data_IF_599712366293
#
_entry.id   IF_599712366293
#
_cell.length_a   1.000
_cell.length_b   1.000
_cell.length_c   1.000
_cell.angle_alpha   90.00
_cell.angle_beta   90.00
_cell.angle_gamma   90.00
#
_symmetry.space_group_name_H-M   'P 1'
#
loop_
_entity.id
_entity.type
_entity.pdbx_description
1 polymer ?
#
# COMPACT_ATOMS: atom_id res chain seq x y z
N UNK A 1 17.28 15.01 22.91
CA UNK A 1 17.17 15.80 21.44
C UNK A 1 18.32 17.36 22.35
N UNK A 2 19.61 17.09 22.32
CA UNK A 2 20.41 17.57 23.20
C UNK A 2 20.97 18.61 22.74
N UNK A 3 20.47 19.47 21.27
CA UNK A 3 20.95 20.90 20.66
C UNK A 3 22.46 20.34 20.22
N UNK A 4 22.89 19.21 20.37
CA UNK A 4 24.24 19.10 19.93
C UNK A 4 24.07 19.95 18.41
N UNK A 5 25.36 20.94 17.73
CA UNK A 5 25.62 20.95 16.25
C UNK A 5 26.39 19.67 15.56
N UNK A 6 26.04 19.15 14.53
CA UNK A 6 26.96 18.68 13.90
C UNK A 6 27.15 18.68 12.61
N UNK A 7 28.20 19.14 11.80
CA UNK A 7 28.80 19.46 10.85
C UNK A 7 29.19 18.07 9.79
N UNK A 8 29.05 18.50 8.47
CA UNK A 8 29.33 17.61 6.95
C UNK A 8 29.81 18.85 6.64
N UNK A 9 31.69 18.06 6.46
CA UNK A 9 32.60 19.18 5.13
C UNK A 9 33.52 17.84 4.79
N UNK A 10 33.25 17.84 3.43
CA UNK A 10 34.08 16.79 2.49
C UNK A 10 34.47 15.95 3.18
N UNK A 11 33.62 15.31 3.49
CA UNK A 11 33.21 13.22 4.28
C UNK A 11 33.41 13.33 5.27
N UNK A 12 33.65 14.67 5.69
CA UNK A 12 33.37 13.77 7.05
C UNK A 12 32.72 14.83 8.31
N UNK A 13 32.40 13.94 9.42
CA UNK A 13 31.25 14.38 10.02
C UNK A 13 32.01 14.76 11.56
N UNK A 14 31.75 16.03 12.08
CA UNK A 14 32.36 16.60 12.95
C UNK A 14 31.16 17.27 14.13
N UNK A 15 31.48 16.56 15.85
CA UNK A 15 30.12 17.32 16.31
C UNK A 15 31.15 18.86 17.20
N UNK A 16 30.14 19.90 17.27
CA UNK A 16 30.83 20.97 17.55
C UNK A 16 30.98 20.61 19.40
N UNK A 17 32.17 20.95 19.94
CA UNK A 17 32.17 21.18 20.98
C UNK A 17 32.97 22.49 21.70
N UNK A 18 32.20 23.48 21.83
CA UNK A 18 32.92 24.75 22.33
C UNK A 18 33.50 25.19 20.95
N UNK A 19 34.41 25.68 20.85
CA UNK A 19 35.31 26.03 19.79
C UNK A 19 35.98 25.29 19.27
N UNK A 20 35.95 23.79 19.25
CA UNK A 20 36.35 22.96 18.30
C UNK A 20 35.43 22.17 17.74
N UNK A 21 36.09 21.29 16.61
CA UNK A 21 35.14 20.15 15.98
C UNK A 21 35.98 18.83 16.40
N UNK A 22 35.45 18.33 16.91
CA UNK A 22 35.73 16.58 17.11
C UNK A 22 35.35 16.22 15.97
N UNK A 23 35.67 15.53 15.23
CA UNK A 23 35.70 14.79 14.32
C UNK A 23 35.14 13.26 14.45
N UNK A 24 34.13 12.61 14.50
CA UNK A 24 33.62 11.30 15.29
C UNK A 24 33.77 10.55 13.80
N UNK A 25 33.15 10.79 12.29
CA UNK A 25 33.28 10.06 11.42
C UNK A 25 33.28 10.32 9.85
N UNK A 26 33.95 9.77 9.53
CA UNK A 26 34.29 9.63 7.56
C UNK A 26 33.53 9.04 6.47
N UNK A 27 32.78 9.78 5.63
CA UNK A 27 32.43 9.12 4.63
C UNK A 27 32.67 9.49 3.89
N UNK A 28 32.15 9.33 2.29
CA UNK A 28 32.74 9.81 1.04
C UNK A 28 32.28 10.90 0.80
N UNK A 29 33.51 11.90 0.05
CA UNK A 29 33.11 12.93 0.14
C UNK A 29 32.32 13.94 -0.77
N UNK A 30 31.69 13.15 -1.42
CA UNK A 30 30.58 13.39 -2.39
C UNK A 30 29.26 13.34 -1.25
N UNK A 31 29.04 13.33 -0.27
CA UNK A 31 27.94 13.33 0.34
C UNK A 31 27.60 14.68 0.78
N UNK A 32 26.51 15.50 0.35
CA UNK A 32 26.20 16.70 0.58
C UNK A 32 25.22 17.15 1.67
N UNK A 33 24.33 16.18 2.35
CA UNK A 33 23.80 16.61 3.28
C UNK A 33 23.90 15.76 4.27
N UNK A 34 23.44 15.91 5.50
CA UNK A 34 23.44 15.26 6.69
C UNK A 34 22.16 15.41 7.71
N UNK A 35 21.58 14.39 8.35
CA UNK A 35 20.37 14.19 9.14
C UNK A 35 21.32 13.72 10.73
N UNK A 36 20.84 14.35 11.46
CA UNK A 36 21.63 13.00 13.21
C UNK A 36 20.55 13.22 14.03
N UNK A 37 20.10 11.66 14.04
CA UNK A 37 19.33 11.22 15.06
C UNK A 37 19.69 11.16 16.47
N UNK A 38 20.82 10.49 16.55
CA UNK A 38 21.59 10.81 17.97
C UNK A 38 23.31 10.68 17.37
N UNK A 39 23.78 10.12 18.26
CA UNK A 39 25.34 10.17 18.06
C UNK A 39 25.76 8.98 17.40
N UNK A 40 24.95 8.12 17.48
CA UNK A 40 24.92 6.39 16.33
C UNK A 40 24.11 6.05 15.21
N UNK A 41 23.27 6.70 15.31
CA UNK A 41 22.00 7.40 13.89
C UNK A 41 22.49 8.69 13.31
N UNK A 42 23.06 8.54 12.38
CA UNK A 42 23.69 9.75 11.48
C UNK A 42 23.16 8.97 9.91
N UNK A 43 22.87 10.08 9.24
CA UNK A 43 22.10 9.27 7.81
C UNK A 43 23.02 11.36 6.99
N UNK A 44 23.68 10.37 6.24
CA UNK A 44 24.27 11.54 5.08
C UNK A 44 24.31 10.96 3.58
N UNK A 45 23.80 12.08 2.38
CA UNK A 45 23.77 11.53 1.59
C UNK A 45 23.83 12.51 0.47
N UNK A 46 23.70 11.63 -0.67
CA UNK A 46 23.96 12.98 -2.21
C UNK A 46 22.65 12.77 -2.75
N UNK A 47 21.95 13.45 -2.92
CA UNK A 47 20.52 13.21 -3.63
C UNK A 47 20.48 13.14 -5.09
N UNK A 48 21.87 13.90 -5.68
CA UNK A 48 22.22 14.20 -7.11
C UNK A 48 22.41 12.26 -7.78
N UNK A 49 22.92 11.61 -6.79
CA UNK A 49 23.78 10.46 -6.80
C UNK A 49 22.45 9.02 -6.10
N UNK A 50 21.70 9.40 -5.50
CA UNK A 50 20.79 8.77 -4.71
C UNK A 50 21.94 7.70 -3.67
N UNK A 51 22.84 8.60 -3.36
CA UNK A 51 23.81 7.48 -2.46
C UNK A 51 23.96 8.12 -0.85
N UNK A 52 23.12 6.76 0.14
CA UNK A 52 23.79 7.97 1.16
C UNK A 52 24.30 6.81 2.46
N UNK A 53 24.87 7.16 3.50
CA UNK A 53 25.53 6.06 3.97
C UNK A 53 24.76 6.82 5.54
N UNK A 54 25.00 5.31 6.20
CA UNK A 54 24.68 5.46 8.01
C UNK A 54 25.95 5.45 8.84
N UNK A 55 25.71 5.93 9.73
CA UNK A 55 26.85 5.93 10.43
C UNK A 55 26.54 4.61 11.85
N UNK A 56 27.40 3.19 11.58
CA UNK A 56 26.59 2.15 11.94
C UNK A 56 26.24 1.46 11.26
N UNK A 57 26.67 1.22 9.70
CA UNK A 57 27.32 0.67 8.89
C UNK A 57 25.73 -0.59 8.11
N UNK A 58 24.95 0.85 8.23
CA UNK A 58 23.51 0.36 7.07
C UNK A 58 23.63 1.29 5.85
N UNK A 59 23.69 0.70 4.98
CA UNK A 59 23.47 2.06 3.89
C UNK A 59 21.81 1.82 3.74
N UNK A 60 21.63 3.26 3.89
CA UNK A 60 20.41 3.58 3.29
C UNK A 60 19.99 3.71 2.61
N UNK A 61 19.03 2.99 1.28
CA UNK A 61 18.76 3.27 -0.23
C UNK A 61 17.68 4.27 -0.12
N UNK A 62 17.44 5.12 -0.43
CA UNK A 62 16.45 6.45 -1.08
C UNK A 62 15.34 5.22 -1.73
N UNK A 63 14.23 5.76 -1.58
CA UNK A 63 12.88 4.36 -1.39
C UNK A 63 12.58 3.97 -0.99
N UNK A 64 12.61 2.15 -1.54
CA UNK A 64 12.30 1.18 -0.55
C UNK A 64 12.90 0.87 0.35
N UNK A 65 12.92 0.63 2.19
CA UNK A 65 13.97 -0.02 2.66
C UNK A 65 13.86 -0.44 3.53
N UNK A 66 14.33 -1.90 3.24
CA UNK A 66 13.23 -3.25 4.37
C UNK A 66 14.45 -2.87 5.77
N UNK A 67 13.72 -2.99 6.60
CA UNK A 67 14.51 -3.29 8.48
C UNK A 67 14.40 -4.51 8.83
N UNK A 68 15.47 -5.05 9.37
CA UNK A 68 15.68 -5.99 10.39
C UNK A 68 14.77 -6.74 10.99
N UNK A 69 13.52 -6.05 11.07
CA UNK A 69 12.38 -6.89 11.49
C UNK A 69 11.38 -7.15 10.75
N UNK A 70 11.61 -7.32 9.42
CA UNK A 70 11.44 -7.22 8.21
C UNK A 70 10.43 -6.15 7.77
N UNK A 71 9.85 -5.18 8.36
CA UNK A 71 9.34 -4.31 8.25
C UNK A 71 9.42 -3.26 6.86
N UNK A 72 8.71 -2.44 5.94
CA UNK A 72 9.26 -1.73 4.46
C UNK A 72 8.74 -0.28 5.03
N UNK A 73 9.73 0.54 4.45
CA UNK A 73 9.46 1.82 4.66
C UNK A 73 9.40 2.56 3.31
N UNK A 74 8.89 3.69 3.11
CA UNK A 74 9.64 4.06 1.99
C UNK A 74 10.84 5.73 2.03
N UNK A 75 11.75 5.98 1.77
CA UNK A 75 12.60 6.97 2.64
C UNK A 75 12.34 8.03 1.18
N UNK A 76 12.30 9.84 1.89
CA UNK A 76 12.38 10.72 1.04
C UNK A 76 13.95 10.94 0.79
N UNK A 77 14.13 12.09 0.38
CA UNK A 77 15.72 12.32 -0.19
C UNK A 77 15.87 12.95 1.17
N UNK A 78 15.44 13.47 2.11
CA UNK A 78 15.52 13.85 3.16
C UNK A 78 16.26 12.57 4.46
N UNK A 79 16.19 11.69 4.22
CA UNK A 79 15.96 10.67 4.58
C UNK A 79 14.62 9.95 5.84
N UNK A 80 14.04 11.05 5.72
CA UNK A 80 12.33 11.16 6.39
C UNK A 80 11.45 9.68 5.58
N UNK A 81 10.78 9.13 6.67
CA UNK A 81 9.90 7.98 5.97
C UNK A 81 8.49 8.96 5.42
N UNK A 82 7.93 8.16 4.20
CA UNK A 82 6.85 8.85 3.58
C UNK A 82 5.92 8.02 4.71
N UNK A 83 4.65 8.90 4.64
CA UNK A 83 3.48 8.32 5.34
C UNK A 83 2.18 8.33 4.13
N UNK A 84 1.55 7.86 4.15
CA UNK A 84 0.23 7.57 3.15
C UNK A 84 0.28 6.99 2.13
N UNK A 85 -0.10 7.50 0.76
CA UNK A 85 -0.42 6.38 -0.23
C UNK A 85 1.12 7.22 -0.82
N UNK A 86 1.75 6.22 -1.58
CA UNK A 86 3.07 6.19 -2.39
C UNK A 86 2.65 5.94 -4.34
N UNK A 87 3.03 6.51 -5.14
CA UNK A 87 3.43 5.94 -6.20
C UNK A 87 4.25 5.59 -6.41
N UNK A 88 5.11 4.30 -7.06
CA UNK A 88 6.12 3.87 -7.22
C UNK A 88 6.44 3.13 -8.68
N UNK A 89 6.55 3.63 -9.14
CA UNK A 89 6.62 3.27 -10.84
C UNK A 89 5.74 2.46 -11.66
N UNK A 90 4.33 3.89 -11.06
CA UNK A 90 2.77 3.22 -11.37
C UNK A 90 2.52 2.22 -10.59
N UNK A 91 3.20 1.98 -9.43
CA UNK A 91 2.41 1.08 -8.70
C UNK A 91 2.23 1.63 -7.16
N UNK A 92 1.06 1.80 -6.77
CA UNK A 92 0.50 1.88 -5.56
C UNK A 92 0.62 1.67 -4.22
N UNK A 93 1.32 1.93 -3.22
CA UNK A 93 1.20 1.46 -1.84
C UNK A 93 1.38 2.25 -0.35
N UNK A 94 0.40 1.90 0.67
CA UNK A 94 0.29 2.60 1.28
C UNK A 94 1.45 2.31 3.12
N UNK A 95 1.56 3.38 3.42
CA UNK A 95 2.49 3.38 4.81
C UNK A 95 1.60 4.55 5.72
N UNK A 96 1.43 3.76 6.80
CA UNK A 96 1.18 3.78 8.33
C UNK A 96 1.83 5.07 8.92
N UNK A 97 0.92 6.09 9.68
CA UNK A 97 1.93 6.93 10.07
C UNK A 97 3.11 7.05 10.76
N UNK A 98 3.63 5.61 11.34
CA UNK A 98 4.74 5.78 11.47
C UNK A 98 6.21 5.19 10.19
N UNK A 99 5.07 5.35 8.95
CA UNK A 99 5.58 5.08 8.05
C UNK A 99 6.86 3.59 7.56
N UNK A 100 5.40 3.00 7.77
CA UNK A 100 5.45 1.54 7.97
C UNK A 100 4.49 0.78 6.64
N UNK A 101 5.33 0.06 5.50
CA UNK A 101 4.33 -0.56 4.45
C UNK A 101 3.40 -1.05 4.92
N UNK A 102 2.18 -1.20 4.74
CA UNK A 102 0.91 -1.94 5.22
C UNK A 102 0.35 -2.97 3.52
N UNK A 103 0.13 -4.40 4.64
CA UNK A 103 -0.74 -5.34 3.88
C UNK A 103 -1.89 -5.62 3.88
N UNK A 104 -2.64 -6.07 3.03
CA UNK A 104 -4.17 -6.66 3.59
C UNK A 104 -5.20 -5.72 3.53
N UNK A 105 -6.33 -5.67 4.24
CA UNK A 105 -7.47 -5.00 3.97
C UNK A 105 -6.92 -3.69 4.60
N UNK A 106 -7.35 -2.42 4.10
CA UNK A 106 -6.83 -1.05 4.57
C UNK A 106 -8.43 -0.05 4.59
N UNK A 107 -8.77 0.14 5.56
CA UNK A 107 -9.97 1.29 5.28
C UNK A 107 -8.88 2.61 5.52
N UNK A 108 -9.25 3.69 4.35
CA UNK A 108 -8.69 4.84 4.56
C UNK A 108 -9.93 5.78 3.77
N UNK A 109 -10.46 6.60 4.80
CA UNK A 109 -11.03 8.08 4.79
C UNK A 109 -12.65 7.05 3.89
N UNK A 110 -12.74 6.12 4.76
CA UNK A 110 -13.61 5.27 4.70
C UNK A 110 -14.29 4.76 3.55
N UNK A 111 -13.15 4.30 2.70
CA UNK A 111 -12.99 3.26 1.43
C UNK A 111 -12.48 2.19 2.33
N UNK A 112 -12.52 1.28 1.37
CA UNK A 112 -11.40 0.06 1.66
C UNK A 112 -10.86 -0.18 0.23
N UNK A 113 -9.63 -0.57 0.34
CA UNK A 113 -8.52 -0.79 -0.09
C UNK A 113 -8.17 -2.65 0.33
N UNK A 114 -7.35 -3.22 -0.59
CA UNK A 114 -6.55 -4.03 -0.36
C UNK A 114 -4.88 -4.52 -0.84
N UNK A 115 -4.14 -4.67 0.06
CA UNK A 115 -2.66 -4.55 -0.42
C UNK A 115 -2.08 -5.76 -0.58
N UNK A 116 -1.41 -6.45 -1.04
CA UNK A 116 -1.03 -7.39 -1.49
C UNK A 116 -0.33 -7.54 -0.72
N UNK A 117 0.50 -8.68 -0.74
CA UNK A 117 1.57 -9.48 0.33
C UNK A 117 2.73 -9.00 0.49
N UNK A 118 2.88 -8.18 -1.15
CA UNK A 118 4.11 -7.34 -0.95
C UNK A 118 3.85 -6.09 -0.89
N UNK A 119 3.18 -5.51 -0.54
CA UNK A 119 2.29 -3.68 -0.16
C UNK A 119 1.59 -2.97 -1.53
N UNK A 120 2.04 -4.36 -2.53
CA UNK A 120 1.40 -3.22 -3.96
C UNK A 120 -0.42 -3.27 -4.04
N UNK A 121 -0.48 -1.96 -3.92
CA UNK A 121 -2.63 -1.96 -4.21
C UNK A 121 -3.36 -2.68 -5.14
N UNK A 122 -4.39 -3.38 -4.82
CA UNK A 122 -5.08 -4.92 -5.67
C UNK A 122 -6.10 -4.01 -6.81
N UNK A 123 -6.10 -3.78 -8.00
CA UNK A 123 -6.93 -3.91 -8.49
C UNK A 123 -7.76 -5.20 -9.15
N UNK A 124 -8.92 -5.14 -9.52
CA UNK A 124 -9.65 -6.43 -10.48
C UNK A 124 -10.36 -7.47 -9.01
N UNK A 125 -10.69 -7.96 -9.67
CA UNK A 125 -11.62 -9.41 -8.72
C UNK A 125 -10.52 -10.19 -8.03
N UNK A 126 -11.10 -10.73 -6.86
CA UNK A 126 -9.65 -11.63 -6.31
C UNK A 126 -11.09 -12.23 -5.28
N UNK A 127 -10.07 -13.75 -4.45
CA UNK A 127 -10.95 -14.15 -3.38
C UNK A 127 -10.00 -14.27 -2.55
N UNK A 128 -10.48 -14.50 -1.29
CA UNK A 128 -9.79 -14.19 -0.03
C UNK A 128 -10.84 -15.49 1.23
N UNK A 129 -10.33 -16.65 0.97
CA UNK A 129 -11.14 -17.41 1.82
C UNK A 129 -12.37 -18.06 0.85
N UNK A 130 -13.64 -17.53 1.46
CA UNK A 130 -15.32 -17.81 1.02
C UNK A 130 -15.60 -16.69 -0.70
N UNK A 131 -15.17 -15.81 -0.27
CA UNK A 131 -15.76 -14.68 -0.61
C UNK A 131 -14.95 -14.05 -1.77
N UNK A 132 -15.56 -13.55 -2.24
CA UNK A 132 -15.00 -13.00 -3.86
C UNK A 132 -15.05 -11.07 -3.57
N UNK A 133 -14.50 -10.74 -3.98
CA UNK A 133 -14.41 -9.13 -3.93
C UNK A 133 -13.78 -8.49 -5.00
N UNK A 134 -14.05 -7.65 -5.18
CA UNK A 134 -14.03 -6.57 -6.42
C UNK A 134 -13.40 -5.47 -6.34
N UNK A 135 -12.07 -4.49 -6.92
CA UNK A 135 -11.57 -3.38 -6.31
C UNK A 135 -11.26 -2.91 -7.96
N UNK A 136 -11.92 -1.44 -7.96
CA UNK A 136 -11.75 -1.04 -9.24
C UNK A 136 -10.79 -0.34 -9.61
N UNK A 137 -10.31 0.37 -10.56
CA UNK A 137 -9.30 0.83 -11.14
C UNK A 137 -8.83 1.86 -10.55
N UNK A 138 -9.22 1.86 -9.09
CA UNK A 138 -8.21 2.56 -8.28
C UNK A 138 -8.40 2.15 -6.97
N UNK A 139 -8.38 1.21 -7.05
CA UNK A 139 -8.26 0.46 -5.79
C UNK A 139 -9.25 0.05 -5.09
N UNK A 140 -10.69 1.18 -5.54
CA UNK A 140 -11.57 1.39 -3.88
C UNK A 140 -12.50 0.13 -4.18
N UNK A 141 -13.09 -0.51 -3.22
CA UNK A 141 -13.71 -1.43 -3.19
C UNK A 141 -15.38 -1.31 -3.44
N UNK A 142 -15.86 -2.09 -4.24
CA UNK A 142 -17.07 -2.50 -4.44
C UNK A 142 -17.77 -2.74 -3.33
N UNK A 143 -19.48 -2.39 -2.55
CA UNK A 143 -19.55 -2.86 -2.14
C UNK A 143 -21.25 -1.74 -2.46
N UNK A 144 -22.25 -2.93 -1.10
CA UNK A 144 -23.91 -2.10 -1.46
C UNK A 144 -24.75 -2.20 -2.55
N UNK A 145 -24.92 -3.66 -3.21
CA UNK A 145 -25.69 -3.58 -4.27
C UNK A 145 -25.31 -4.25 -5.68
N UNK A 146 -25.94 -3.81 -6.40
CA UNK A 146 -25.58 -3.90 -7.75
C UNK A 146 -24.30 -3.28 -8.93
N UNK A 147 -23.52 -3.57 -9.46
CA UNK A 147 -22.90 -3.50 -10.01
C UNK A 147 -22.56 -4.47 -11.92
N UNK A 148 -22.57 -3.13 -12.50
CA UNK A 148 -21.86 -3.62 -13.81
C UNK A 148 -20.31 -3.91 -14.15
N UNK A 149 -19.88 -4.83 -14.22
CA UNK A 149 -18.25 -4.53 -14.53
C UNK A 149 -18.09 -5.73 -15.48
N UNK A 150 -17.59 -5.26 -16.78
CA UNK A 150 -17.23 -5.88 -17.90
C UNK A 150 -18.63 -6.30 -18.87
N UNK A 151 -19.65 -5.92 -18.84
CA UNK A 151 -20.80 -6.16 -19.08
C UNK A 151 -21.69 -7.48 -18.32
N UNK A 152 -21.18 -7.85 -17.44
CA UNK A 152 -21.49 -8.78 -16.11
C UNK A 152 -22.14 -7.99 -15.27
N UNK A 153 -23.61 -8.22 -14.58
CA UNK A 153 -23.91 -8.36 -13.29
C UNK A 153 -23.68 -8.58 -12.01
N UNK A 154 -23.02 -7.98 -10.77
CA UNK A 154 -22.67 -8.34 -9.89
C UNK A 154 -23.66 -7.89 -9.02
N UNK A 155 -23.75 -8.35 -7.52
CA UNK A 155 -24.64 -7.77 -6.60
C UNK A 155 -23.28 -8.05 -5.23
N UNK A 156 -22.51 -6.79 -4.72
CA UNK A 156 -22.11 -7.14 -3.32
C UNK A 156 -22.87 -6.67 -2.29
N UNK A 157 -22.47 -7.23 -1.03
CA UNK A 157 -23.03 -7.13 0.29
C UNK A 157 -22.28 -5.88 0.70
N UNK A 158 -22.90 -5.51 1.83
CA UNK A 158 -22.29 -4.20 2.42
C UNK A 158 -20.11 -4.15 2.97
N UNK A 159 -20.43 -5.80 3.25
CA UNK A 159 -18.99 -6.08 3.49
C UNK A 159 -18.05 -6.26 2.54
N UNK A 160 -18.47 -5.99 0.92
CA UNK A 160 -17.83 -6.11 -0.13
C UNK A 160 -18.02 -7.17 -0.67
N UNK A 161 -18.08 -8.20 0.39
CA UNK A 161 -18.23 -9.71 -0.46
C UNK A 161 -19.39 -9.64 -1.47
N UNK A 162 -19.20 -10.58 -3.18
CA UNK A 162 -20.01 -10.84 -4.16
C UNK A 162 -20.80 -11.74 -3.56
N UNK A 163 -22.46 -11.89 -3.87
CA UNK A 163 -23.68 -13.03 -3.82
C UNK A 163 -23.23 -13.99 -4.73
N UNK A 164 -23.08 -15.25 -3.86
CA UNK A 164 -23.26 -16.16 -4.79
C UNK A 164 -24.62 -17.67 -4.60
N UNK A 165 -25.20 -17.85 -5.26
CA UNK A 165 -26.37 -18.57 -5.17
C UNK A 165 -27.77 -17.82 -5.41
N UNK A 166 -28.52 -18.34 -4.88
CA UNK A 166 -29.88 -18.04 -5.21
C UNK A 166 -30.16 -16.31 -4.23
N UNK A 167 -30.87 -15.75 -4.90
CA UNK A 167 -30.95 -14.22 -3.84
C UNK A 167 -32.15 -13.39 -4.14
N UNK A 168 -32.88 -12.97 -3.50
CA UNK A 168 -34.21 -12.28 -3.44
C UNK A 168 -34.14 -10.85 -3.18
N UNK A 169 -34.59 -10.23 -4.12
CA UNK A 169 -34.58 -8.64 -4.20
C UNK A 169 -35.99 -8.42 -4.54
N UNK A 170 -36.48 -7.32 -4.42
CA UNK A 170 -38.29 -6.85 -4.83
C UNK A 170 -38.63 -7.81 -5.42
N UNK A 171 -38.94 -9.12 -4.68
CA UNK A 171 -39.82 -10.03 -5.38
C UNK A 171 -39.32 -10.70 -6.20
N UNK A 172 -38.57 -10.44 -6.55
CA UNK A 172 -37.44 -11.62 -7.55
C UNK A 172 -36.45 -12.31 -7.48
N UNK A 173 -36.41 -13.47 -7.94
CA UNK A 173 -35.22 -14.36 -8.01
C UNK A 173 -34.50 -14.09 -8.71
N UNK A 174 -32.53 -13.78 -8.38
CA UNK A 174 -31.29 -13.78 -9.10
C UNK A 174 -30.97 -15.06 -8.54
N UNK A 175 -29.84 -15.42 -9.82
CA UNK A 175 -28.62 -16.49 -9.28
C UNK A 175 -27.48 -15.94 -9.77
N UNK A 176 -26.68 -16.31 -8.61
CA UNK A 176 -25.56 -15.53 -9.22
C UNK A 176 -24.00 -16.71 -9.18
N UNK A 177 -23.14 -17.21 -9.76
CA UNK A 177 -22.29 -18.48 -10.00
C UNK A 177 -21.83 -18.15 -8.78
N UNK A 178 -20.67 -19.31 -8.68
CA UNK A 178 -19.68 -19.14 -7.32
C UNK A 178 -18.50 -18.01 -7.73
N UNK A 179 -18.28 -17.40 -8.73
CA UNK A 179 -17.51 -15.83 -9.07
C UNK A 179 -17.93 -15.11 -8.60
N UNK A 180 -19.65 -14.77 -8.62
CA UNK A 180 -20.24 -14.03 -8.10
C UNK A 180 -21.39 -13.22 -9.24
N UNK A 181 -20.74 -14.05 -10.27
CA UNK A 181 -21.54 -13.54 -11.61
C UNK A 181 -22.91 -13.75 -11.75
N UNK A 182 -24.02 -12.71 -12.34
CA UNK A 182 -25.73 -13.20 -12.46
C UNK A 182 -25.43 -13.54 -13.74
N UNK A 183 -26.59 -14.96 -13.53
CA UNK A 183 -26.59 -15.76 -14.74
C UNK A 183 -27.85 -14.87 -15.15
N UNK A 184 -27.77 -15.41 -16.54
CA UNK A 184 -28.91 -15.07 -17.17
C UNK A 184 -29.28 -16.35 -18.81
N UNK A 185 -30.42 -16.27 -19.66
CA UNK A 185 -30.51 -17.16 -20.49
C UNK A 185 -30.40 -18.69 -20.03
N UNK A 186 -30.14 -19.45 -19.03
CA UNK A 186 -29.99 -20.31 -18.60
C UNK A 186 -31.17 -21.15 -17.58
N UNK A 187 -30.87 -22.26 -17.19
CA UNK A 187 -31.62 -22.78 -16.60
C UNK A 187 -30.89 -23.32 -15.29
N UNK A 188 -31.51 -23.56 -13.79
CA UNK A 188 -30.49 -23.18 -12.39
C UNK A 188 -31.77 -24.56 -11.74
N UNK A 189 -31.30 -25.53 -11.56
CA UNK A 189 -31.93 -26.49 -10.47
C UNK A 189 -33.65 -26.70 -10.87
N UNK A 190 -33.53 -26.86 -11.93
CA UNK A 190 -34.82 -26.73 -12.79
C UNK A 190 -35.37 -25.32 -12.83
N UNK A 191 -35.09 -24.17 -12.53
CA UNK A 191 -35.66 -22.62 -12.57
C UNK A 191 -34.95 -22.27 -13.54
N UNK A 192 -35.76 -21.94 -14.31
CA UNK A 192 -35.70 -20.92 -16.06
C UNK A 192 -35.42 -19.05 -15.43
N UNK A 193 -34.04 -19.02 -15.89
CA UNK A 193 -33.63 -17.32 -15.69
C UNK A 193 -33.53 -16.98 -16.94
N UNK A 194 -34.49 -15.72 -16.62
CA UNK A 194 -34.77 -15.08 -18.12
C UNK A 194 -33.60 -14.08 -18.76
N UNK A 195 -33.43 -13.51 -19.40
CA UNK A 195 -32.28 -12.12 -20.06
C UNK A 195 -31.84 -10.80 -19.61
N UNK A 196 -33.23 -11.06 -18.12
CA UNK A 196 -32.90 -9.95 -17.49
C UNK A 196 -32.24 -10.51 -16.34
N UNK A 197 -32.43 -11.64 -15.70
CA UNK A 197 -31.03 -12.53 -14.90
C UNK A 197 -32.13 -12.83 -13.54
N UNK A 198 -33.73 -12.46 -13.74
CA UNK A 198 -34.08 -12.91 -12.56
C UNK A 198 -35.33 -14.18 -13.15
N UNK A 199 -35.45 -15.07 -12.28
CA UNK A 199 -36.24 -16.33 -12.32
C UNK A 199 -37.67 -16.03 -12.85
N UNK A 200 -37.76 -16.58 -14.39
CA UNK A 200 -39.11 -16.66 -14.87
C UNK A 200 -39.76 -17.94 -14.94
N UNK A 201 -41.09 -17.99 -15.26
CA UNK A 201 -42.17 -19.25 -14.18
C UNK A 201 -42.41 -19.66 -16.19
#
# INVERSE_FOLDING_TARGET
KDNTLWILNKGKISRVNGNKLDEMYTVERNMKQISVYDENDIVVWNGEEGIYSTVGGTTLKLGWTKYPDGTWSYLKEDGSKTTGWVNDSGTWYYLDDKGIMQTGWLKEKGTWYYLNENGSMKTGFFKEGKNNYYLDNTGAMKNNGWNMIDSTWYYFNENGSAKTGWYLENNLWYYFNESGQMLTNTVVDGYKIGNKGFWVK
#
